data_IF_382316067545
#
_entry.id   IF_382316067545
#
_cell.length_a   1.000
_cell.length_b   1.000
_cell.length_c   1.000
_cell.angle_alpha   90.00
_cell.angle_beta   90.00
_cell.angle_gamma   90.00
#
_symmetry.space_group_name_H-M   'P 1'
#
loop_
_entity.id
_entity.type
_entity.pdbx_description
1 polymer ?
#
# COMPACT_ATOMS: atom_id res chain seq x y z
N UNK A 1 -4.33 -26.73 8.70
CA UNK A 1 -5.25 -26.10 9.49
C UNK A 1 -6.45 -26.63 8.54
N UNK A 2 -7.63 -27.40 9.18
CA UNK A 2 -8.58 -27.54 8.60
C UNK A 2 -9.44 -26.63 8.11
N UNK A 3 -10.02 -26.39 6.79
CA UNK A 3 -11.10 -25.55 6.46
C UNK A 3 -12.56 -24.83 7.60
N UNK A 4 -12.31 -26.02 8.73
CA UNK A 4 -13.72 -25.76 9.84
C UNK A 4 -13.20 -24.99 10.78
N UNK A 5 -11.48 -25.01 10.73
CA UNK A 5 -10.99 -24.28 11.74
C UNK A 5 -10.45 -22.74 11.57
N UNK A 6 -10.59 -22.10 10.12
CA UNK A 6 -10.97 -20.79 9.66
C UNK A 6 -12.26 -20.29 9.81
N UNK A 7 -12.08 -18.50 10.51
CA UNK A 7 -13.00 -17.54 10.18
C UNK A 7 -12.91 -16.73 9.19
N UNK A 8 -13.63 -16.48 8.48
CA UNK A 8 -13.13 -15.66 7.28
C UNK A 8 -13.76 -14.12 7.50
N UNK A 9 -12.78 -13.61 7.24
CA UNK A 9 -13.22 -12.05 7.41
C UNK A 9 -13.11 -11.02 6.44
N UNK A 10 -14.12 -10.65 6.33
CA UNK A 10 -13.96 -9.12 4.57
C UNK A 10 -13.57 -7.78 5.20
N UNK A 11 -13.35 -7.00 4.55
CA UNK A 11 -12.85 -5.54 4.37
C UNK A 11 -13.89 -5.09 5.48
N UNK A 12 -13.30 -4.65 6.38
CA UNK A 12 -14.41 -3.43 7.49
C UNK A 12 -14.68 -4.24 8.74
N UNK A 13 -14.54 -5.47 9.08
CA UNK A 13 -14.96 -6.43 9.93
C UNK A 13 -13.86 -6.22 11.08
N UNK A 14 -14.64 -6.74 12.19
CA UNK A 14 -13.65 -6.04 13.59
C UNK A 14 -13.75 -7.18 14.26
N UNK A 15 -12.68 -7.77 14.68
CA UNK A 15 -12.21 -8.98 15.54
C UNK A 15 -11.51 -8.53 17.12
N UNK A 16 -12.16 -8.75 17.66
CA UNK A 16 -11.84 -8.57 19.40
C UNK A 16 -10.73 -9.48 19.60
N UNK A 17 -9.74 -8.87 20.44
CA UNK A 17 -8.47 -9.34 20.98
C UNK A 17 -8.55 -8.79 22.50
N UNK A 18 -9.12 -9.60 22.89
CA UNK A 18 -8.68 -9.57 24.68
C UNK A 18 -9.78 -7.83 24.78
N UNK A 19 -9.47 -6.90 24.90
CA UNK A 19 -10.48 -5.36 25.22
C UNK A 19 -9.73 -4.81 23.86
N UNK A 20 -9.43 -5.14 22.66
CA UNK A 20 -8.62 -4.50 21.38
C UNK A 20 -9.68 -4.85 20.10
N UNK A 21 -10.43 -4.12 19.98
CA UNK A 21 -10.68 -3.85 18.56
C UNK A 21 -10.02 -3.92 17.40
N UNK A 22 -9.51 -4.70 16.61
CA UNK A 22 -8.81 -4.47 15.21
C UNK A 22 -9.74 -4.79 13.88
N UNK A 23 -9.70 -3.43 13.46
CA UNK A 23 -10.73 -3.66 11.44
C UNK A 23 -9.67 -4.16 11.33
N UNK A 24 -9.96 -5.07 9.95
CA UNK A 24 -9.38 -5.42 8.88
C UNK A 24 -9.64 -4.80 7.66
N UNK A 25 -8.74 -4.44 6.85
CA UNK A 25 -8.91 -3.55 5.52
C UNK A 25 -8.24 -4.45 4.43
N UNK A 26 -9.51 -4.84 3.81
CA UNK A 26 -8.43 -5.35 2.76
C UNK A 26 -8.14 -4.20 1.70
N UNK A 27 -6.51 -4.95 1.31
CA UNK A 27 -5.49 -4.28 0.22
C UNK A 27 -4.55 -4.61 -0.36
N UNK A 28 -5.54 -5.36 -1.60
CA UNK A 28 -5.04 -6.34 -3.04
C UNK A 28 -3.75 -5.50 -3.21
N UNK A 29 -3.12 -6.29 -3.87
CA UNK A 29 -2.22 -5.24 -5.16
C UNK A 29 -0.83 -6.24 -4.53
N UNK A 30 -0.18 -6.36 -4.10
CA UNK A 30 0.96 -6.94 -3.54
C UNK A 30 0.50 -8.28 -3.75
N UNK A 31 -0.37 -8.81 -2.75
CA UNK A 31 -0.94 -10.09 -3.18
C UNK A 31 -2.39 -9.74 -3.35
N UNK A 32 -3.61 -11.10 -3.82
CA UNK A 32 -5.01 -10.53 -3.85
C UNK A 32 -5.43 -10.74 -2.22
N UNK A 33 -5.20 -11.13 -1.32
CA UNK A 33 -5.09 -11.84 0.11
C UNK A 33 -4.37 -10.74 0.94
N UNK A 34 -3.89 -9.58 0.40
CA UNK A 34 -3.39 -8.70 0.80
C UNK A 34 -4.01 -7.84 2.04
N UNK A 35 -4.03 -7.33 3.59
CA UNK A 35 -4.64 -6.72 4.60
C UNK A 35 -3.78 -5.88 5.10
N UNK A 36 -4.26 -5.09 6.04
CA UNK A 36 -4.00 -3.41 6.74
C UNK A 36 -4.61 -4.32 7.95
N UNK A 37 -4.13 -3.84 9.31
CA UNK A 37 -4.90 -3.98 10.49
C UNK A 37 -5.03 -2.64 11.16
N UNK A 38 -6.11 -1.71 11.05
CA UNK A 38 -6.34 -0.70 12.13
C UNK A 38 -6.52 -1.28 13.69
N UNK A 39 -5.92 -0.42 14.72
CA UNK A 39 -6.33 -0.81 16.04
C UNK A 39 -5.38 0.22 16.81
N UNK A 40 -6.17 0.81 17.88
CA UNK A 40 -5.92 1.98 18.65
C UNK A 40 -4.83 2.87 18.38
N UNK A 41 -5.28 3.48 17.55
CA UNK A 41 -4.43 4.70 16.50
C UNK A 41 -3.03 4.36 16.11
N UNK A 42 -3.07 2.93 15.58
CA UNK A 42 -1.82 2.20 15.05
C UNK A 42 -2.27 1.45 13.73
N UNK A 43 -1.72 1.31 12.18
CA UNK A 43 -2.08 0.64 11.53
C UNK A 43 -0.96 -0.40 11.19
N UNK A 44 -0.87 -1.41 11.12
CA UNK A 44 -0.44 -2.48 10.40
C UNK A 44 -0.09 -2.78 9.05
N UNK A 45 0.44 -1.92 8.37
CA UNK A 45 0.08 -1.81 6.85
C UNK A 45 0.53 -3.26 6.01
N UNK A 46 2.32 -4.44 6.77
CA UNK A 46 2.39 -5.65 6.13
C UNK A 46 2.86 -5.06 4.79
N UNK A 47 3.25 -5.88 3.62
CA UNK A 47 3.72 -5.20 2.14
C UNK A 47 3.14 -4.61 1.61
N UNK A 48 1.76 -3.79 1.89
CA UNK A 48 1.05 -2.87 1.25
C UNK A 48 1.82 -1.11 1.37
N UNK A 49 1.61 -0.59 2.43
CA UNK A 49 1.93 0.87 2.08
C UNK A 49 3.69 0.55 3.62
N UNK A 50 4.62 1.14 2.75
CA UNK A 50 5.84 1.60 3.34
C UNK A 50 5.71 2.79 4.01
N UNK A 51 7.52 3.38 4.92
CA UNK A 51 7.41 4.96 5.14
C UNK A 51 7.30 5.90 4.15
N UNK A 52 8.08 5.00 2.83
CA UNK A 52 8.72 5.80 1.87
C UNK A 52 8.17 5.17 0.35
N UNK A 53 7.09 4.73 0.38
CA UNK A 53 6.54 3.74 -0.75
C UNK A 53 5.54 2.82 -0.21
N UNK A 54 5.12 1.67 -1.23
CA UNK A 54 4.89 0.35 -1.22
C UNK A 54 5.39 -0.52 -2.11
N UNK A 55 3.98 -2.12 -1.17
CA UNK A 55 4.49 -3.18 -1.69
C UNK A 55 5.12 -3.29 -3.31
N UNK A 56 6.01 -4.28 -4.03
CA UNK A 56 6.19 -4.52 -5.32
C UNK A 56 4.73 -5.33 -5.75
N UNK A 57 4.34 -5.22 -7.07
CA UNK A 57 3.17 -5.67 -7.58
C UNK A 57 3.39 -6.71 -9.01
N UNK A 58 4.90 -7.01 -9.01
CA UNK A 58 5.16 -7.90 -9.88
C UNK A 58 5.43 -9.86 -9.86
N UNK A 59 4.91 -9.40 -8.73
CA UNK A 59 4.58 -10.74 -8.13
C UNK A 59 3.69 -11.53 -9.19
N UNK A 60 3.52 -13.36 -8.94
CA UNK A 60 2.41 -13.63 -9.45
C UNK A 60 0.74 -13.56 -8.70
N UNK A 61 0.13 -12.42 -9.60
CA UNK A 61 -1.01 -11.81 -8.12
C UNK A 61 -1.14 -11.12 -7.81
N UNK A 62 0.52 -10.25 -7.84
CA UNK A 62 0.20 -8.84 -8.16
C UNK A 62 -0.34 -7.82 -9.28
N UNK A 63 -0.71 -6.87 -8.69
CA UNK A 63 -1.48 -6.09 -9.29
C UNK A 63 -1.73 -4.37 -8.99
N UNK A 64 -1.03 -3.74 -10.09
CA UNK A 64 -0.76 -2.45 -9.85
C UNK A 64 -2.23 -1.49 -9.83
N UNK A 65 -2.86 -1.62 -10.45
CA UNK A 65 -4.69 -1.32 -10.58
C UNK A 65 -5.07 -1.46 -8.94
N UNK A 66 -4.83 -1.97 -8.19
CA UNK A 66 -5.45 -2.86 -7.30
C UNK A 66 -4.55 -1.94 -5.94
N UNK A 67 -3.70 -1.82 -5.63
CA UNK A 67 -2.50 -1.59 -5.11
C UNK A 67 -2.49 -0.15 -4.93
N UNK A 68 -2.99 0.99 -6.28
CA UNK A 68 -3.31 2.15 -6.18
C UNK A 68 -4.47 2.36 -5.63
N UNK A 69 -5.80 1.68 -5.99
CA UNK A 69 -6.88 1.58 -4.99
C UNK A 69 -6.43 1.41 -3.47
N UNK A 70 -6.03 0.34 -3.02
CA UNK A 70 -5.47 0.02 -1.52
C UNK A 70 -5.06 1.68 -1.27
N UNK A 71 -3.45 2.09 -1.67
CA UNK A 71 -2.84 3.17 -0.91
C UNK A 71 -4.51 5.05 -1.24
N UNK A 72 -5.08 4.94 -2.17
CA UNK A 72 -6.08 5.62 -1.69
C UNK A 72 -6.91 5.45 -0.91
N UNK A 73 -7.11 4.23 -0.76
CA UNK A 73 -7.84 3.98 0.61
C UNK A 73 -7.64 4.13 1.66
N UNK A 74 -6.36 3.64 2.09
CA UNK A 74 -5.29 4.07 3.04
C UNK A 74 -5.08 5.53 2.97
N UNK A 75 -4.90 6.36 2.72
CA UNK A 75 -4.58 7.63 2.40
C UNK A 75 -5.74 8.23 3.00
N UNK A 76 -7.08 8.08 2.72
CA UNK A 76 -8.32 7.90 2.80
C UNK A 76 -8.90 8.21 4.20
N UNK A 77 -8.05 6.96 5.05
CA UNK A 77 -8.45 6.99 6.49
C UNK A 77 -8.34 8.26 7.32
N UNK A 78 -9.57 7.90 8.90
CA UNK A 78 -9.69 9.55 9.44
C UNK A 78 -8.55 9.38 10.51
N UNK A 79 -7.88 10.60 11.19
CA UNK A 79 -6.35 10.70 11.66
C UNK A 79 -5.61 10.48 11.59
N UNK A 80 -4.21 10.09 12.04
CA UNK A 80 -3.38 10.10 11.84
C UNK A 80 -2.91 8.98 12.55
N UNK A 81 -3.26 7.96 12.09
CA UNK A 81 -2.62 6.50 13.15
C UNK A 81 -0.86 6.32 12.59
N UNK A 82 -0.51 5.91 13.18
CA UNK A 82 1.10 5.56 13.03
C UNK A 82 1.26 4.39 12.41
N UNK A 83 1.57 4.30 11.12
CA UNK A 83 2.19 3.19 10.25
C UNK A 83 3.00 2.66 10.82
N UNK A 84 2.94 1.03 10.78
CA UNK A 84 3.62 0.24 10.87
C UNK A 84 3.89 -0.84 9.60
N UNK A 85 5.29 -1.11 9.10
CA UNK A 85 5.01 -1.35 7.62
C UNK A 85 5.76 -3.13 7.97
N UNK A 86 5.40 -4.15 6.98
CA UNK A 86 5.99 -5.06 7.17
C UNK A 86 7.53 -5.46 7.49
N UNK A 87 8.19 -4.47 5.93
CA UNK A 87 9.90 -4.44 6.49
C UNK A 87 10.46 -3.05 7.04
N UNK A 88 11.70 -2.69 7.43
CA UNK A 88 12.05 -1.71 7.60
C UNK A 88 12.82 -1.45 6.42
N UNK A 89 12.42 -0.65 5.63
CA UNK A 89 13.49 -0.41 4.66
C UNK A 89 13.90 1.55 4.53
N UNK A 90 13.15 2.59 5.53
CA UNK A 90 13.70 3.40 5.74
C UNK A 90 14.36 3.43 6.68
N UNK A 91 14.54 4.80 7.85
CA UNK A 91 15.68 5.36 8.70
C UNK A 91 15.13 4.97 10.20
N UNK A 92 13.15 5.08 9.45
CA UNK A 92 12.60 4.94 10.88
C UNK A 92 11.56 3.77 10.92
N UNK A 93 11.20 2.86 11.96
CA UNK A 93 10.67 1.74 11.91
C UNK A 93 9.00 2.15 11.76
N UNK A 94 8.50 3.45 12.12
CA UNK A 94 7.28 3.64 12.07
C UNK A 94 6.97 5.25 12.02
N UNK A 95 6.33 5.66 11.05
CA UNK A 95 5.71 7.50 11.03
C UNK A 95 4.36 7.66 11.35
N UNK A 96 3.52 9.00 11.30
CA UNK A 96 2.65 9.08 11.15
C UNK A 96 1.64 8.96 9.88
N UNK A 97 0.70 8.78 9.72
CA UNK A 97 0.20 8.26 8.28
C UNK A 97 0.34 9.81 7.50
N UNK A 98 -0.06 10.94 8.17
CA UNK A 98 0.46 12.09 7.54
C UNK A 98 1.71 12.66 6.62
N UNK A 99 2.71 12.12 7.58
CA UNK A 99 4.16 11.90 6.95
C UNK A 99 4.47 10.82 5.65
N UNK A 100 3.84 9.93 5.88
CA UNK A 100 3.44 8.50 4.79
C UNK A 100 2.93 8.92 3.72
N UNK A 101 1.86 10.19 3.79
CA UNK A 101 0.93 10.81 2.65
C UNK A 101 1.57 11.54 1.59
N UNK A 102 2.71 12.71 2.72
CA UNK A 102 3.52 13.61 1.56
C UNK A 102 4.51 12.79 1.13
N UNK A 103 4.80 11.56 1.43
CA UNK A 103 6.21 10.81 0.76
C UNK A 103 5.40 9.94 -0.79
N UNK A 104 4.52 9.35 -0.30
CA UNK A 104 3.75 8.88 -1.43
C UNK A 104 3.53 9.66 -2.13
N UNK A 105 2.76 10.88 -1.91
CA UNK A 105 2.28 11.83 -2.78
C UNK A 105 3.46 12.17 -3.36
N UNK A 106 4.92 12.53 -3.11
CA UNK A 106 5.78 12.99 -3.50
C UNK A 106 6.04 12.06 -4.80
N UNK A 107 6.45 10.84 -4.15
CA UNK A 107 6.80 9.66 -5.25
C UNK A 107 6.05 9.97 -6.29
N UNK A 108 4.38 9.21 -6.22
CA UNK A 108 3.64 9.90 -7.35
C UNK A 108 3.93 10.66 -8.37
N UNK A 109 4.30 12.16 -7.75
CA UNK A 109 5.03 13.44 -8.72
C UNK A 109 6.08 12.66 -9.72
N UNK A 110 7.07 12.13 -8.68
CA UNK A 110 8.63 11.79 -9.53
C UNK A 110 8.18 10.14 -10.93
N UNK A 111 6.68 10.01 -10.54
CA UNK A 111 6.03 8.75 -11.59
C UNK A 111 5.16 9.23 -12.70
N UNK A 112 4.93 10.47 -12.28
CA UNK A 112 3.98 11.28 -13.24
C UNK A 112 4.61 11.34 -14.46
N UNK A 113 4.40 10.47 -15.87
CA UNK A 113 4.60 10.86 -16.89
C UNK A 113 4.83 12.12 -17.57
N UNK A 114 5.81 12.80 -18.34
CA UNK A 114 6.15 14.44 -18.31
C UNK A 114 4.96 14.07 -19.75
N UNK A 115 3.82 14.54 -19.90
CA UNK A 115 3.06 14.80 -20.83
C UNK A 115 3.39 15.43 -21.90
N UNK A 116 4.55 16.75 -21.82
CA UNK A 116 4.83 17.16 -22.96
C UNK A 116 6.38 16.21 -23.97
N UNK A 117 6.44 14.95 -23.47
CA UNK A 117 7.19 13.50 -24.23
C UNK A 117 6.53 13.32 -25.09
N UNK A 118 6.58 13.27 -26.19
CA UNK A 118 5.84 13.03 -27.15
C UNK A 118 6.78 11.32 -28.03
N UNK A 119 6.05 10.64 -27.92
CA UNK A 119 5.83 9.52 -28.40
C UNK A 119 7.24 9.48 -29.73
N UNK A 120 7.85 10.08 -30.54
CA UNK A 120 9.09 10.70 -31.23
C UNK A 120 10.21 11.24 -30.76
N UNK A 121 10.03 11.50 -29.33
CA UNK A 121 11.19 11.31 -28.57
C UNK A 121 12.22 10.66 -27.81
N UNK A 122 13.29 10.66 -27.87
CA UNK A 122 13.98 9.28 -27.79
C UNK A 122 13.71 9.51 -25.51
N UNK A 123 13.47 10.28 -25.41
CA UNK A 123 13.30 10.10 -23.67
C UNK A 123 12.08 10.04 -23.36
N UNK A 124 11.10 10.09 -24.53
CA UNK A 124 9.91 8.92 -23.99
C UNK A 124 10.24 7.76 -24.00
N UNK A 125 10.81 7.11 -25.05
CA UNK A 125 11.58 5.29 -24.82
C UNK A 125 12.10 4.90 -23.38
N UNK A 126 12.93 5.95 -23.35
CA UNK A 126 13.96 5.73 -21.73
C UNK A 126 13.26 5.85 -20.92
N UNK A 127 12.17 6.48 -20.96
CA UNK A 127 11.01 6.73 -19.66
C UNK A 127 10.03 5.23 -19.56
N UNK A 128 9.57 4.71 -21.07
CA UNK A 128 8.86 3.42 -20.96
C UNK A 128 9.67 2.90 -20.46
N UNK A 129 10.87 2.57 -20.78
CA UNK A 129 11.51 1.54 -20.40
C UNK A 129 11.35 1.04 -19.23
N UNK A 130 11.88 2.12 -18.21
CA UNK A 130 12.01 1.89 -16.70
C UNK A 130 10.91 1.99 -16.50
N UNK A 131 9.52 1.99 -16.93
CA UNK A 131 8.41 1.82 -16.21
C UNK A 131 8.07 0.53 -16.47
N UNK A 132 8.71 -0.07 -17.03
CA UNK A 132 8.52 -1.86 -17.48
C UNK A 132 7.59 -1.87 -18.68
N UNK A 133 6.96 -0.68 -19.64
CA UNK A 133 6.22 -1.06 -20.80
C UNK A 133 7.23 -1.09 -22.01
N UNK A 134 7.26 -2.18 -21.98
CA UNK A 134 7.99 -3.04 -23.26
C UNK A 134 7.38 -3.98 -24.44
#
# INVERSE_FOLDING_TARGET
IAPSELTPHQHGDIVQVGAVPIELLHTPGHTPGSQCFLLDGRLVAGDTLFLDGCGRTDFPGGNVDDMYRSLQQLAGLAGDPTVFPGHWYSAEPSAPLDEVRREVAKEKQRHTPDLSITPQNPEYERQMRRMGAA
#
